data_IF_752750354745
#
_entry.id   IF_752750354745
#
_cell.length_a   1.000
_cell.length_b   1.000
_cell.length_c   1.000
_cell.angle_alpha   90.00
_cell.angle_beta   90.00
_cell.angle_gamma   90.00
#
_symmetry.space_group_name_H-M   'P 1'
#
loop_
_entity.id
_entity.type
_entity.pdbx_description
1 polymer ?
#
# COMPACT_ATOMS: atom_id res chain seq x y z
N UNK A 1 0.91 -17.10 3.39
CA UNK A 1 0.20 -16.32 2.40
C UNK A 1 1.18 -15.22 1.86
N UNK A 2 2.09 -14.98 0.62
CA UNK A 2 2.54 -14.69 0.38
C UNK A 2 1.67 -13.11 -0.27
N UNK A 3 2.33 -11.97 0.54
CA UNK A 3 1.19 -10.73 0.24
C UNK A 3 2.12 -10.17 -1.21
N UNK A 4 1.41 -9.90 -2.05
CA UNK A 4 1.24 -9.33 -3.62
C UNK A 4 2.97 -8.15 -4.01
N UNK A 5 2.11 -7.61 -2.57
CA UNK A 5 3.22 -6.31 -2.44
C UNK A 5 3.86 -6.29 -1.73
N UNK A 6 4.43 -7.00 -0.81
CA UNK A 6 5.95 -7.63 -0.42
C UNK A 6 6.55 -8.18 -1.54
N UNK A 7 6.45 -9.00 -2.75
CA UNK A 7 7.15 -9.74 -3.40
C UNK A 7 7.42 -8.52 -4.05
N UNK A 8 6.42 -7.74 -4.32
CA UNK A 8 6.66 -6.79 -5.76
C UNK A 8 8.44 -5.55 -4.86
N UNK A 9 7.94 -4.99 -3.52
CA UNK A 9 8.84 -4.30 -3.14
C UNK A 9 10.17 -5.27 -3.08
N UNK A 10 10.19 -6.58 -2.48
CA UNK A 10 11.56 -7.49 -3.02
C UNK A 10 12.23 -7.69 -3.94
N UNK A 11 11.26 -7.42 -5.07
CA UNK A 11 11.90 -7.86 -6.62
C UNK A 11 12.49 -6.56 -6.72
N UNK A 12 12.04 -5.42 -6.24
CA UNK A 12 12.43 -3.64 -6.96
C UNK A 12 13.61 -3.91 -6.35
N UNK A 13 13.38 -4.42 -4.60
CA UNK A 13 15.24 -3.78 -3.73
C UNK A 13 16.21 -4.93 -4.66
N UNK A 14 16.11 -5.73 -4.91
CA UNK A 14 16.97 -6.80 -5.41
C UNK A 14 17.18 -5.88 -6.62
N UNK A 15 16.07 -5.53 -7.37
CA UNK A 15 16.54 -4.79 -8.99
C UNK A 15 17.85 -3.71 -8.87
N UNK A 16 17.07 -3.12 -7.61
CA UNK A 16 17.98 -1.65 -7.46
C UNK A 16 19.20 -1.64 -7.19
N UNK A 17 19.62 -2.89 -6.06
CA UNK A 17 20.73 -3.49 -6.03
C UNK A 17 21.63 -3.79 -7.13
N UNK A 18 21.29 -4.74 -7.87
CA UNK A 18 21.56 -5.14 -9.22
C UNK A 18 22.15 -3.93 -10.10
N UNK A 19 21.35 -2.91 -10.57
CA UNK A 19 21.26 -1.17 -11.25
C UNK A 19 22.62 -0.43 -10.54
N UNK A 20 22.65 -0.35 -9.13
CA UNK A 20 23.16 0.24 -8.21
C UNK A 20 24.79 -0.38 -8.54
N UNK A 21 24.63 -1.76 -8.65
CA UNK A 21 26.23 -2.56 -8.81
C UNK A 21 27.09 -2.27 -10.03
N UNK A 22 26.32 -2.32 -11.10
CA UNK A 22 26.61 -1.49 -12.91
C UNK A 22 26.81 -0.50 -12.66
N UNK A 23 26.41 0.41 -12.27
CA UNK A 23 27.54 1.87 -11.92
C UNK A 23 28.07 1.65 -11.39
N UNK A 24 28.45 1.19 -10.13
CA UNK A 24 29.91 1.36 -9.51
C UNK A 24 31.18 0.28 -9.86
N UNK A 25 30.87 -0.86 -10.36
CA UNK A 25 31.81 -1.78 -11.61
C UNK A 25 31.93 -0.54 -13.05
N UNK A 26 31.50 0.33 -13.64
CA UNK A 26 32.00 1.18 -14.58
C UNK A 26 33.24 1.75 -14.25
N UNK A 27 33.91 1.89 -13.51
CA UNK A 27 35.22 2.52 -12.93
C UNK A 27 36.25 1.44 -13.34
N UNK A 28 36.59 0.39 -13.77
CA UNK A 28 37.40 -0.71 -13.26
C UNK A 28 37.39 -1.21 -14.86
N UNK A 29 38.45 -0.48 -15.86
CA UNK A 29 38.54 -0.41 -16.74
C UNK A 29 39.09 -1.70 -17.67
N UNK A 30 38.06 -3.12 -17.56
CA UNK A 30 38.46 -4.36 -18.24
C UNK A 30 37.84 -4.39 -19.59
N UNK A 31 38.15 -4.57 -20.43
CA UNK A 31 37.65 -5.11 -22.30
C UNK A 31 36.58 -6.75 -22.10
N UNK A 32 37.28 -7.44 -20.84
CA UNK A 32 36.09 -8.83 -20.86
C UNK A 32 35.36 -8.49 -19.49
N UNK A 33 34.81 -7.05 -19.20
CA UNK A 33 33.80 -6.69 -18.66
C UNK A 33 32.31 -6.34 -19.27
N UNK A 34 32.76 -6.11 -20.78
CA UNK A 34 31.86 -5.65 -21.32
C UNK A 34 30.34 -6.62 -21.63
N UNK A 35 30.87 -7.89 -22.53
CA UNK A 35 30.07 -8.91 -22.53
C UNK A 35 28.78 -9.03 -20.81
N UNK A 36 29.67 -9.13 -19.89
CA UNK A 36 28.90 -9.55 -18.95
C UNK A 36 27.75 -8.17 -18.30
N UNK A 37 28.58 -7.06 -18.31
CA UNK A 37 27.16 -6.34 -18.54
C UNK A 37 26.48 -5.87 -19.26
N UNK A 38 26.87 -6.27 -20.63
CA UNK A 38 25.19 -6.33 -21.62
C UNK A 38 24.57 -7.54 -21.06
N UNK A 39 24.84 -8.61 -20.46
CA UNK A 39 23.92 -9.47 -20.12
C UNK A 39 23.19 -9.46 -18.78
N UNK A 40 24.32 -8.07 -18.05
CA UNK A 40 23.40 -8.08 -16.78
C UNK A 40 22.58 -6.73 -17.08
N UNK A 41 22.99 -5.67 -17.76
CA UNK A 41 21.75 -4.84 -17.94
C UNK A 41 20.37 -5.36 -18.85
N UNK A 42 20.60 -6.83 -19.91
CA UNK A 42 19.51 -7.24 -20.04
C UNK A 42 18.69 -7.98 -19.28
N UNK A 43 19.06 -8.20 -18.47
CA UNK A 43 18.20 -9.21 -17.27
C UNK A 43 17.60 -8.31 -16.43
N UNK A 44 18.52 -7.53 -16.22
CA UNK A 44 17.81 -6.26 -14.73
C UNK A 44 16.60 -5.26 -16.09
N UNK A 45 16.40 -5.66 -17.23
CA UNK A 45 15.72 -4.62 -18.07
C UNK A 45 14.35 -5.58 -17.95
N UNK A 46 14.76 -6.94 -18.13
CA UNK A 46 13.80 -8.25 -18.29
C UNK A 46 13.01 -8.09 -16.93
N UNK A 47 13.63 -7.87 -16.02
CA UNK A 47 13.12 -7.68 -14.43
C UNK A 47 12.31 -6.39 -14.25
N UNK A 48 12.45 -4.94 -15.02
CA UNK A 48 11.89 -3.79 -14.67
C UNK A 48 10.39 -4.21 -15.27
N UNK A 49 10.39 -4.96 -16.95
CA UNK A 49 9.71 -5.08 -17.31
C UNK A 49 8.36 -5.97 -16.61
N UNK A 50 8.85 -6.82 -15.79
CA UNK A 50 8.34 -8.00 -14.73
C UNK A 50 7.30 -6.80 -13.78
N UNK A 51 8.07 -6.30 -13.04
CA UNK A 51 7.90 -5.14 -11.93
C UNK A 51 6.40 -4.53 -12.29
N UNK A 52 7.01 -4.12 -14.17
CA UNK A 52 5.63 -2.98 -14.34
C UNK A 52 3.90 -4.25 -14.49
N UNK A 53 4.41 -5.57 -15.54
CA UNK A 53 3.69 -5.94 -15.42
C UNK A 53 2.60 -6.79 -14.08
N UNK A 54 4.04 -6.55 -12.98
CA UNK A 54 3.17 -6.73 -11.44
C UNK A 54 2.25 -5.61 -11.01
N UNK A 55 2.93 -4.53 -11.16
CA UNK A 55 2.24 -3.07 -10.82
C UNK A 55 0.77 -3.53 -11.35
N UNK A 56 0.45 -3.32 -12.97
CA UNK A 56 -0.82 -3.35 -13.46
C UNK A 56 -1.72 -4.70 -13.14
N UNK A 57 -1.26 -5.72 -12.60
CA UNK A 57 -1.81 -6.61 -11.73
C UNK A 57 -2.24 -6.14 -10.31
N UNK A 58 -1.73 -6.00 -9.64
CA UNK A 58 -1.80 -5.32 -8.45
C UNK A 58 -2.92 -4.13 -8.14
N UNK A 59 -2.17 -3.31 -9.45
CA UNK A 59 -3.68 -1.73 -9.75
C UNK A 59 -4.82 -2.62 -10.19
N UNK A 60 -5.12 -3.81 -11.10
CA UNK A 60 -6.47 -4.75 -11.22
C UNK A 60 -7.29 -5.51 -9.73
N UNK A 61 -6.43 -5.43 -8.80
CA UNK A 61 -7.07 -6.10 -7.48
C UNK A 61 -7.58 -5.39 -6.44
N UNK A 62 -7.21 -3.69 -6.73
CA UNK A 62 -7.97 -3.41 -5.62
C UNK A 62 -7.13 -2.72 -4.14
N UNK A 63 -6.09 -4.04 -4.70
CA UNK A 63 -5.03 -4.03 -3.12
C UNK A 63 -4.10 -2.86 -2.70
N UNK A 64 -3.91 -2.12 -3.80
CA UNK A 64 -3.00 -0.96 -3.56
C UNK A 64 -4.02 0.47 -3.90
N UNK A 65 -3.49 1.73 -3.18
CA UNK A 65 -4.00 2.82 -3.47
C UNK A 65 -3.34 3.37 -4.75
N UNK A 66 -4.22 4.56 -5.34
CA UNK A 66 -3.50 4.69 -6.92
C UNK A 66 -2.53 5.81 -6.64
N UNK A 67 -2.11 6.52 -6.04
CA UNK A 67 -1.17 7.37 -5.09
C UNK A 67 -0.19 6.34 -5.32
N UNK A 68 -0.36 5.25 -4.34
CA UNK A 68 0.87 3.89 -4.18
C UNK A 68 1.56 4.02 -5.58
N UNK A 69 0.63 3.46 -6.28
CA UNK A 69 0.89 3.18 -7.47
C UNK A 69 1.37 3.51 -8.80
N UNK A 70 0.99 5.36 -8.80
CA UNK A 70 1.99 6.54 -8.49
C UNK A 70 2.94 6.54 -8.53
N UNK A 71 3.39 6.11 -6.84
CA UNK A 71 4.42 6.09 -6.50
C UNK A 71 5.96 5.10 -7.00
N UNK A 72 5.08 4.01 -7.03
CA UNK A 72 5.47 2.92 -7.56
C UNK A 72 5.84 3.28 -9.07
N UNK A 73 5.34 3.54 -10.25
CA UNK A 73 5.84 3.74 -11.38
C UNK A 73 7.07 5.09 -11.64
N UNK A 74 6.85 5.82 -10.60
CA UNK A 74 8.07 6.71 -10.44
C UNK A 74 8.72 6.28 -9.93
N UNK A 75 9.59 5.31 -9.08
CA UNK A 75 10.81 4.32 -9.02
C UNK A 75 11.09 3.48 -9.77
N UNK A 76 9.88 2.83 -10.80
CA UNK A 76 10.46 1.77 -11.88
C UNK A 76 11.02 3.08 -12.87
N UNK A 77 10.33 4.15 -13.13
CA UNK A 77 10.79 5.23 -14.02
C UNK A 77 11.96 5.30 -14.04
N UNK A 78 12.56 6.25 -12.59
CA UNK A 78 14.06 6.23 -12.24
C UNK A 78 14.70 5.27 -12.44
N UNK A 79 14.55 3.60 -11.78
CA UNK A 79 15.83 2.82 -12.35
C UNK A 79 15.38 2.71 -13.83
N UNK A 80 14.61 2.56 -14.71
CA UNK A 80 14.95 2.93 -16.21
C UNK A 80 15.86 4.20 -16.58
N UNK A 81 15.53 4.99 -16.15
CA UNK A 81 16.24 6.46 -16.29
C UNK A 81 17.66 6.22 -16.15
N UNK A 82 18.18 5.57 -15.08
CA UNK A 82 19.50 4.78 -14.61
C UNK A 82 20.08 3.66 -15.16
N UNK A 83 19.13 3.07 -16.27
CA UNK A 83 19.80 2.03 -16.54
C UNK A 83 20.36 2.40 -18.31
N UNK A 84 19.06 3.10 -18.65
CA UNK A 84 19.24 4.26 -20.23
C UNK A 84 20.12 5.12 -20.19
N UNK A 85 20.80 6.02 -18.98
CA UNK A 85 21.86 6.84 -19.20
C UNK A 85 23.52 6.46 -19.04
N UNK A 86 23.83 4.83 -18.89
CA UNK A 86 24.72 4.23 -18.59
C UNK A 86 24.62 3.91 -20.16
N UNK A 87 24.24 3.66 -21.21
CA UNK A 87 24.20 3.82 -22.68
C UNK A 87 24.12 4.47 -23.06
N UNK A 88 23.92 6.38 -23.17
CA UNK A 88 24.99 6.73 -23.26
C UNK A 88 25.97 7.02 -23.74
N UNK A 89 27.18 6.38 -24.82
CA UNK A 89 28.17 6.34 -24.92
C UNK A 89 28.63 7.67 -25.36
N UNK A 90 29.29 8.30 -24.40
CA UNK A 90 29.79 9.77 -24.70
C UNK A 90 30.79 9.81 -25.48
N UNK A 91 30.21 10.41 -26.72
CA UNK A 91 30.64 10.82 -27.86
C UNK A 91 32.75 11.54 -27.75
N UNK A 92 33.26 10.65 -28.29
CA UNK A 92 35.13 11.25 -27.62
C UNK A 92 34.96 11.90 -28.09
N UNK A 93 35.74 12.92 -26.66
CA UNK A 93 36.73 14.58 -27.02
C UNK A 93 37.39 14.84 -27.88
N UNK A 94 37.31 15.11 -29.13
CA UNK A 94 38.29 15.47 -30.03
C UNK A 94 38.45 17.00 -29.21
N UNK A 95 39.61 17.39 -28.59
CA UNK A 95 40.37 18.35 -28.82
C UNK A 95 39.98 20.21 -29.38
N UNK A 96 39.54 20.73 -28.42
CA UNK A 96 39.38 22.43 -28.66
C UNK A 96 38.73 22.98 -27.81
N UNK A 97 40.00 23.79 -27.39
CA UNK A 97 40.06 24.57 -25.67
C UNK A 97 38.80 25.50 -25.76
N UNK A 98 37.44 25.71 -26.47
CA UNK A 98 36.74 27.35 -26.22
C UNK A 98 35.50 26.51 -26.08
N UNK A 99 34.97 25.31 -26.06
CA UNK A 99 33.39 24.50 -25.90
C UNK A 99 33.01 23.93 -24.54
N UNK A 100 34.14 23.90 -23.56
CA UNK A 100 33.60 22.98 -22.02
C UNK A 100 32.78 24.13 -21.25
N UNK A 101 32.53 25.80 -21.92
CA UNK A 101 31.12 26.14 -21.43
C UNK A 101 29.68 25.53 -21.88
N UNK A 102 30.12 25.90 -23.17
CA UNK A 102 28.75 25.53 -23.90
C UNK A 102 28.44 23.92 -24.19
N UNK A 103 29.14 23.13 -24.26
CA UNK A 103 28.78 21.90 -23.27
C UNK A 103 28.80 21.75 -21.95
N UNK A 104 29.15 22.36 -21.10
CA UNK A 104 28.53 22.31 -19.62
C UNK A 104 26.89 22.98 -19.79
N UNK A 105 26.73 23.65 -20.18
CA UNK A 105 25.18 24.85 -20.19
C UNK A 105 24.64 23.70 -21.32
N UNK A 106 25.05 23.35 -22.39
CA UNK A 106 23.52 22.10 -22.71
C UNK A 106 23.17 20.87 -22.11
N UNK A 107 24.64 20.64 -21.36
CA UNK A 107 24.37 19.61 -20.27
C UNK A 107 23.66 20.12 -19.45
N UNK A 108 23.25 20.94 -18.98
CA UNK A 108 22.77 21.84 -17.77
C UNK A 108 21.22 22.21 -18.22
N UNK A 109 20.73 22.46 -19.27
CA UNK A 109 19.52 22.70 -20.05
C UNK A 109 18.73 20.99 -20.53
N UNK A 110 19.90 19.99 -20.74
CA UNK A 110 19.32 18.66 -20.78
C UNK A 110 18.14 18.23 -19.19
N UNK A 111 19.26 18.55 -18.24
CA UNK A 111 19.23 18.60 -16.77
C UNK A 111 18.25 19.01 -15.95
N UNK A 112 17.66 20.29 -16.83
CA UNK A 112 16.51 21.34 -16.46
C UNK A 112 15.28 20.87 -17.19
N UNK A 113 15.57 20.74 -18.39
CA UNK A 113 14.21 19.81 -18.90
C UNK A 113 13.81 18.32 -18.30
N UNK A 114 14.38 17.59 -18.19
CA UNK A 114 14.38 16.69 -17.09
C UNK A 114 13.86 16.93 -15.71
N UNK A 115 14.19 17.70 -15.36
CA UNK A 115 13.31 18.00 -14.01
C UNK A 115 12.17 18.36 -14.06
N UNK A 116 11.90 19.06 -15.36
CA UNK A 116 10.68 19.68 -15.71
C UNK A 116 9.62 18.95 -15.73
N UNK A 117 9.88 17.77 -16.41
CA UNK A 117 9.65 16.89 -16.70
C UNK A 117 8.85 15.94 -15.33
N UNK A 118 10.37 16.00 -14.71
CA UNK A 118 10.12 14.94 -13.16
C UNK A 118 9.07 15.86 -12.32
N UNK A 119 9.15 17.75 -12.77
CA UNK A 119 7.92 18.21 -11.23
C UNK A 119 6.47 17.99 -12.14
N UNK A 120 6.41 18.12 -13.64
CA UNK A 120 5.39 18.10 -13.71
C UNK A 120 4.79 16.54 -13.59
N UNK A 121 5.22 15.45 -13.36
CA UNK A 121 5.16 14.14 -12.86
C UNK A 121 4.48 14.29 -11.73
N UNK A 122 5.35 14.71 -10.52
CA UNK A 122 4.86 15.20 -9.21
C UNK A 122 3.36 15.56 -8.87
N UNK A 123 3.69 16.95 -9.74
CA UNK A 123 2.37 17.60 -9.88
C UNK A 123 1.25 16.91 -10.38
N UNK A 124 1.12 15.73 -11.17
CA UNK A 124 0.18 14.57 -11.43
C UNK A 124 0.01 13.88 -10.29
N UNK A 125 0.64 13.71 -9.41
CA UNK A 125 0.78 12.81 -8.41
C UNK A 125 0.12 13.47 -6.99
N UNK A 126 0.29 14.76 -7.02
CA UNK A 126 -0.16 15.47 -5.90
C UNK A 126 -1.30 15.83 -6.05
N UNK A 127 -1.88 16.01 -6.96
CA UNK A 127 -3.36 15.84 -8.05
C UNK A 127 -4.08 14.58 -7.11
N UNK A 128 -3.16 13.21 -7.60
CA UNK A 128 -4.25 12.20 -7.16
C UNK A 128 -4.27 12.27 -5.88
N UNK A 129 -3.24 12.35 -5.25
CA UNK A 129 -3.30 12.28 -3.71
C UNK A 129 -3.76 12.93 -3.36
N UNK A 130 -4.36 14.33 -3.36
CA UNK A 130 -5.62 15.18 -3.06
C UNK A 130 -6.76 14.26 -3.40
N UNK A 131 -7.16 13.73 -4.77
CA UNK A 131 -8.07 13.23 -4.89
C UNK A 131 -8.90 11.97 -4.03
N UNK A 132 -8.09 10.97 -3.79
CA UNK A 132 -7.69 9.84 -2.60
C UNK A 132 -8.08 10.81 -1.42
N UNK A 133 -7.09 11.74 -1.17
CA UNK A 133 -7.23 11.98 0.43
C UNK A 133 -8.99 13.02 0.79
N UNK A 134 -9.00 13.16 -0.28
CA UNK A 134 -10.64 14.02 -0.28
C UNK A 134 -11.91 12.55 -0.17
N UNK A 135 -11.63 11.53 -1.12
CA UNK A 135 -12.21 10.13 -1.19
C UNK A 135 -12.04 9.51 0.17
N UNK A 136 -10.96 9.25 1.10
CA UNK A 136 -10.74 8.86 2.28
C UNK A 136 -11.93 9.71 3.16
N UNK A 137 -11.46 11.04 3.39
CA UNK A 137 -12.70 11.72 4.23
C UNK A 137 -14.25 11.23 3.87
N UNK A 138 -14.67 11.34 2.75
CA UNK A 138 -16.15 10.85 2.76
C UNK A 138 -15.85 9.61 3.09
N UNK A 139 -15.43 8.64 3.20
CA UNK A 139 -15.89 6.98 3.48
C UNK A 139 -15.25 7.38 4.71
N UNK A 140 -14.35 8.29 5.91
CA UNK A 140 -14.69 8.16 7.17
C UNK A 140 -15.56 8.72 7.78
N UNK A 141 -16.04 9.51 6.86
CA UNK A 141 -17.35 10.46 7.65
C UNK A 141 -18.56 9.10 7.52
N UNK A 142 -18.42 8.40 6.44
CA UNK A 142 -19.33 7.01 6.37
C UNK A 142 -19.50 6.37 7.33
N UNK A 143 -18.23 6.30 7.68
CA UNK A 143 -17.67 5.47 8.92
C UNK A 143 -17.96 5.72 9.75
N UNK A 144 -18.03 7.27 10.33
CA UNK A 144 -18.52 7.99 11.62
C UNK A 144 -19.92 7.28 11.90
N UNK A 145 -20.71 7.63 10.98
CA UNK A 145 -21.96 7.71 10.71
C UNK A 145 -22.45 6.10 10.64
N UNK A 146 -21.64 5.34 10.21
CA UNK A 146 -22.26 3.97 10.55
C UNK A 146 -21.69 3.36 12.04
N UNK A 147 -20.62 3.94 12.47
CA UNK A 147 -20.10 3.41 14.34
C UNK A 147 -21.33 3.87 15.25
N UNK A 148 -21.62 5.16 14.91
CA UNK A 148 -22.60 5.79 15.27
C UNK A 148 -24.22 5.17 15.50
N UNK A 149 -24.58 5.00 14.36
CA UNK A 149 -25.67 4.26 14.32
C UNK A 149 -25.42 2.29 14.81
N UNK A 150 -24.34 2.07 14.30
CA UNK A 150 -24.24 0.60 15.45
C UNK A 150 -23.79 0.63 16.44
N UNK A 151 -23.34 1.77 17.22
CA UNK A 151 -23.96 2.46 19.01
C UNK A 151 -24.88 2.50 19.34
N UNK A 152 -25.92 3.33 18.64
CA UNK A 152 -27.21 3.55 19.06
C UNK A 152 -28.15 1.83 19.13
N UNK A 153 -27.78 1.23 18.03
CA UNK A 153 -28.49 0.05 17.68
C UNK A 153 -28.26 -1.37 18.89
N UNK A 154 -26.45 -0.89 19.48
CA UNK A 154 -26.11 -1.71 20.09
C UNK A 154 -26.89 -1.33 21.73
N UNK A 155 -26.74 -0.03 21.74
CA UNK A 155 -27.64 0.44 23.25
C UNK A 155 -28.54 0.37 23.01
N UNK A 156 -29.71 0.27 22.63
CA UNK A 156 -30.83 -0.51 22.08
C UNK A 156 -31.18 -1.91 22.30
N UNK A 157 -30.28 -2.46 21.75
CA UNK A 157 -30.25 -4.22 21.55
C UNK A 157 -30.11 -4.30 22.76
N UNK A 158 -28.94 -3.77 23.75
CA UNK A 158 -28.25 -3.82 25.73
C UNK A 158 -29.63 -3.02 26.26
N UNK A 159 -30.41 -2.53 26.12
CA UNK A 159 -31.63 -2.30 26.30
C UNK A 159 -32.91 -2.99 27.08
N UNK A 160 -33.06 -3.53 25.43
CA UNK A 160 -33.44 -5.07 25.92
C UNK A 160 -33.47 -6.39 26.20
N UNK A 161 -31.92 -6.68 26.28
CA UNK A 161 -31.60 -7.54 26.76
C UNK A 161 -31.78 -7.24 28.53
N UNK A 162 -31.59 -6.04 29.00
CA UNK A 162 -31.50 -5.97 30.43
C UNK A 162 -33.24 -5.98 30.63
N UNK A 163 -33.97 -5.25 30.08
CA UNK A 163 -35.35 -5.80 30.32
C UNK A 163 -35.60 -7.25 30.35
N UNK A 164 -35.55 -7.63 29.53
CA UNK A 164 -35.61 -9.13 29.30
C UNK A 164 -35.03 -10.14 30.31
N UNK A 165 -33.96 -9.44 30.90
CA UNK A 165 -33.06 -10.36 31.86
C UNK A 165 -33.96 -10.00 33.12
N UNK A 166 -34.89 -8.40 33.70
CA UNK A 166 -35.54 -8.23 34.83
C UNK A 166 -36.75 -9.34 35.25
N UNK A 167 -37.67 -9.39 33.50
CA UNK A 167 -38.82 -9.80 33.40
C UNK A 167 -38.57 -11.34 33.63
N UNK A 168 -37.98 -12.31 33.81
CA UNK A 168 -36.89 -13.73 34.03
C UNK A 168 -36.92 -13.65 35.06
N UNK A 169 -36.52 -12.65 36.00
CA UNK A 169 -35.92 -12.71 37.55
C UNK A 169 -38.21 -13.01 37.90
N UNK A 170 -38.66 -12.48 37.46
CA UNK A 170 -39.82 -12.00 38.29
C UNK A 170 -40.96 -13.39 38.14
N UNK A 171 -40.54 -13.67 37.14
CA UNK A 171 -41.48 -15.03 36.64
C UNK A 171 -41.10 -16.59 36.88
N UNK A 172 -39.57 -16.55 37.51
CA UNK A 172 -38.92 -17.29 38.44
C UNK A 172 -38.83 -17.40 39.66
N UNK A 173 -39.29 -16.60 40.29
CA UNK A 173 -40.07 -15.92 42.35
C UNK A 173 -41.33 -16.70 42.12
N UNK A 174 -42.27 -16.22 41.07
CA UNK A 174 -43.16 -16.58 41.19
C UNK A 174 -43.61 -18.37 41.04
N UNK A 175 -43.55 -18.88 40.44
CA UNK A 175 -42.84 -20.28 40.20
C UNK A 175 -42.51 -20.88 41.44
N UNK A 176 -41.34 -20.37 42.21
CA UNK A 176 -40.94 -20.92 43.59
C UNK A 176 -42.17 -20.87 44.49
N UNK A 177 -42.88 -19.42 44.30
CA UNK A 177 -43.75 -19.22 45.53
C UNK A 177 -44.90 -20.76 45.02
N UNK A 178 -45.22 -20.77 44.27
CA UNK A 178 -46.51 -21.46 43.98
C UNK A 178 -45.85 -22.97 44.20
N UNK A 179 -45.00 -23.42 44.11
CA UNK A 179 -44.50 -24.64 44.42
C UNK A 179 -44.26 -24.85 46.02
N UNK A 180 -43.48 -24.08 46.33
CA UNK A 180 -43.58 -23.91 48.23
C UNK A 180 -45.11 -23.84 48.25
N UNK A 181 -45.77 -23.33 48.25
CA UNK A 181 -47.46 -23.07 48.39
C UNK A 181 -48.15 -24.64 48.41
N UNK A 182 -47.76 -25.15 47.28
CA UNK A 182 -48.13 -26.90 46.74
C UNK A 182 -47.72 -27.35 47.61
N UNK A 183 -46.28 -27.46 48.20
CA UNK A 183 -46.07 -28.46 48.82
C UNK A 183 -46.07 -28.24 50.48
N UNK A 184 -46.25 -26.91 51.18
CA UNK A 184 -46.65 -26.44 52.17
C UNK A 184 -48.15 -27.05 52.71
N UNK A 185 -49.19 -27.14 51.42
CA UNK A 185 -50.55 -27.72 51.46
C UNK A 185 -50.44 -29.49 51.39
N UNK A 186 -49.46 -30.08 50.76
CA UNK A 186 -49.42 -31.33 51.04
C UNK A 186 -48.94 -31.63 52.56
N UNK A 187 -47.82 -31.10 53.34
CA UNK A 187 -47.39 -31.20 54.48
C UNK A 187 -48.66 -31.08 55.27
N UNK A 188 -49.19 -30.08 55.35
CA UNK A 188 -50.75 -30.09 56.38
C UNK A 188 -51.97 -30.98 56.31
N UNK A 189 -51.90 -31.42 54.77
CA UNK A 189 -52.63 -32.56 54.51
C UNK A 189 -51.94 -34.24 55.41
N UNK A 190 -50.92 -34.23 55.34
CA UNK A 190 -50.45 -35.32 55.34
C UNK A 190 -49.89 -35.08 57.33
N UNK A 191 -49.75 -34.47 57.91
CA UNK A 191 -49.18 -33.56 58.76
C UNK A 191 -50.56 -34.08 60.11
N UNK A 192 -51.79 -33.20 59.24
CA UNK A 192 -53.01 -33.45 59.69
C UNK A 192 -54.03 -34.43 60.03
N UNK A 193 -53.98 -35.51 59.11
CA UNK A 193 -53.91 -37.10 59.06
C UNK A 193 -53.12 -37.76 60.13
#
# INVERSE_FOLDING_TARGET
MNNPITSWDNDYARLARAASQLRTTSSTNSTFSNDQRQGQASSIQTGVNRLDAQLNALEGNLTMTPAEIGRRRNLLDGLRGQLGSSGASQPGYGRGGESSTAAALRQQDDMIDELAVGVGRLKNQTNLIHQETNAHVRLLDEMDTNVDLANQGLEDETRRAMRLREESSVWKLHLIIVGLSVLLFLLILMGLS
#
